data_IF_188190720571
#
_entry.id   IF_188190720571
#
_cell.length_a   1.000
_cell.length_b   1.000
_cell.length_c   1.000
_cell.angle_alpha   90.00
_cell.angle_beta   90.00
_cell.angle_gamma   90.00
#
_symmetry.space_group_name_H-M   'P 1'
#
loop_
_entity.id
_entity.type
_entity.pdbx_description
1 polymer ?
#
# COMPACT_ATOMS: atom_id res chain seq x y z
N UNK A 1 17.82 21.37 5.52
CA UNK A 1 17.81 20.45 4.53
C UNK A 1 16.22 19.95 4.01
N UNK A 2 15.99 20.61 3.14
CA UNK A 2 14.45 20.38 2.44
C UNK A 2 13.53 18.62 2.52
N UNK A 3 12.53 19.23 3.19
CA UNK A 3 11.51 18.08 2.39
C UNK A 3 11.60 17.09 1.06
N UNK A 4 11.69 16.01 0.81
CA UNK A 4 11.88 15.41 -0.02
C UNK A 4 10.30 15.30 -0.54
N UNK A 5 9.54 15.57 -1.49
CA UNK A 5 8.58 15.74 -2.06
C UNK A 5 8.61 14.51 -2.95
N UNK A 6 8.17 13.21 -3.27
CA UNK A 6 8.34 12.14 -4.15
C UNK A 6 7.40 12.29 -5.48
N UNK A 7 7.02 13.57 -5.49
CA UNK A 7 5.58 13.86 -6.17
C UNK A 7 6.32 15.05 -7.17
N UNK A 8 7.66 15.81 -6.59
CA UNK A 8 8.24 16.38 -6.66
C UNK A 8 8.67 16.44 -8.41
N UNK A 9 8.45 17.84 -9.34
CA UNK A 9 8.30 17.02 -10.93
C UNK A 9 7.79 16.04 -11.39
N UNK A 10 6.74 15.63 -11.10
CA UNK A 10 5.97 14.69 -11.64
C UNK A 10 5.06 14.94 -12.74
N UNK A 11 5.10 14.81 -13.80
CA UNK A 11 3.91 15.17 -14.64
C UNK A 11 3.10 14.08 -15.30
N UNK A 12 3.33 13.06 -14.51
CA UNK A 12 2.32 11.67 -14.93
C UNK A 12 0.92 12.11 -14.50
N UNK A 13 0.15 10.96 -14.29
CA UNK A 13 -1.04 10.77 -14.19
C UNK A 13 -1.42 10.05 -12.80
N UNK A 14 -2.75 9.87 -12.18
CA UNK A 14 -3.07 9.46 -11.14
C UNK A 14 -3.95 7.75 -11.53
N UNK A 15 -3.60 6.75 -11.40
CA UNK A 15 -4.12 5.76 -11.67
C UNK A 15 -4.51 4.82 -9.94
N UNK A 16 -5.87 4.49 -10.21
CA UNK A 16 -6.01 3.49 -9.06
C UNK A 16 -5.78 1.89 -9.37
N UNK A 17 -5.08 1.40 -8.19
CA UNK A 17 -5.64 -0.21 -8.35
C UNK A 17 -4.59 -0.67 -6.26
N UNK A 18 -5.32 -1.67 -6.55
CA UNK A 18 -4.47 -2.61 -5.36
C UNK A 18 -3.42 -3.48 -6.07
N UNK A 19 -2.27 -3.89 -4.64
CA UNK A 19 -1.34 -4.93 -4.72
C UNK A 19 -1.45 -5.79 -4.04
N UNK A 20 -2.79 -6.22 -3.58
CA UNK A 20 -2.83 -7.60 -3.05
C UNK A 20 -4.41 -8.23 -3.27
N UNK A 21 -4.20 -9.00 -3.74
CA UNK A 21 -5.76 -10.16 -4.16
C UNK A 21 -5.56 -11.47 -4.37
N UNK A 22 -6.85 -12.29 -4.00
CA UNK A 22 -6.68 -13.47 -4.56
C UNK A 22 -8.09 -13.93 -5.34
N UNK A 23 -7.76 -15.03 -6.06
CA UNK A 23 -8.62 -15.55 -6.67
C UNK A 23 -8.46 -17.36 -6.18
N UNK A 24 -10.56 -17.76 -6.40
CA UNK A 24 -10.48 -19.01 -5.93
C UNK A 24 -10.13 -19.94 -6.79
N UNK A 25 -9.55 -19.83 -8.07
CA UNK A 25 -8.97 -20.87 -8.87
C UNK A 25 -7.63 -21.52 -8.26
N UNK A 26 -6.97 -20.51 -7.32
CA UNK A 26 -5.34 -20.73 -6.74
C UNK A 26 -5.31 -20.56 -5.44
N UNK A 27 -6.04 -19.72 -4.72
CA UNK A 27 -6.01 -19.32 -3.28
C UNK A 27 -7.58 -19.91 -2.73
N UNK A 28 -7.42 -20.83 -1.62
CA UNK A 28 -8.13 -21.81 -0.88
C UNK A 28 -8.88 -21.22 -0.02
N UNK A 29 -8.93 -19.26 0.06
CA UNK A 29 -8.97 -18.88 1.32
C UNK A 29 -9.90 -17.73 0.24
N UNK A 30 -10.11 -17.55 -0.90
CA UNK A 30 -10.89 -16.87 -1.52
C UNK A 30 -11.83 -17.26 -2.52
N UNK A 31 -13.50 -16.73 -2.62
CA UNK A 31 -14.25 -17.39 -3.19
C UNK A 31 -14.93 -16.33 -4.56
N UNK A 32 -13.67 -15.59 -4.68
CA UNK A 32 -13.72 -14.76 -6.34
C UNK A 32 -12.92 -15.62 -7.46
N UNK A 33 -14.05 -15.96 -8.09
CA UNK A 33 -13.08 -16.53 -9.37
C UNK A 33 -12.03 -15.19 -10.23
N UNK A 34 -11.40 -15.66 -10.80
CA UNK A 34 -10.32 -14.62 -11.11
C UNK A 34 -11.13 -13.61 -11.83
N UNK A 35 -11.88 -14.34 -13.40
CA UNK A 35 -12.58 -13.78 -14.02
C UNK A 35 -13.87 -12.64 -13.58
N UNK A 36 -14.29 -12.83 -12.68
CA UNK A 36 -14.93 -11.88 -11.75
C UNK A 36 -14.27 -10.58 -11.12
N UNK A 37 -12.76 -10.93 -10.84
CA UNK A 37 -12.09 -9.76 -9.82
C UNK A 37 -11.96 -8.99 -11.44
N UNK A 38 -11.22 -9.62 -11.94
CA UNK A 38 -10.65 -8.89 -13.34
C UNK A 38 -11.71 -7.63 -14.03
N UNK A 39 -13.23 -8.71 -13.94
CA UNK A 39 -14.46 -7.99 -14.38
C UNK A 39 -14.81 -6.66 -13.44
N UNK A 40 -14.46 -6.58 -12.11
CA UNK A 40 -14.76 -5.80 -10.99
C UNK A 40 -13.95 -4.64 -11.12
N UNK A 41 -12.53 -4.89 -11.34
CA UNK A 41 -11.22 -3.79 -11.44
C UNK A 41 -11.59 -3.52 -12.45
N UNK A 42 -12.36 -3.86 -13.92
CA UNK A 42 -12.82 -2.60 -15.19
C UNK A 42 -13.68 -1.61 -14.44
N UNK A 43 -14.75 -2.92 -14.01
CA UNK A 43 -15.89 -1.56 -13.62
C UNK A 43 -15.64 -0.39 -12.62
N UNK A 44 -14.45 -0.66 -12.13
CA UNK A 44 -14.30 0.61 -11.24
C UNK A 44 -13.32 1.22 -11.55
N UNK A 45 -13.18 1.13 -12.78
CA UNK A 45 -11.88 2.41 -14.06
C UNK A 45 -10.63 2.08 -13.17
N UNK A 46 -10.23 1.36 -12.88
CA UNK A 46 -8.35 0.53 -11.95
C UNK A 46 -7.87 0.92 -13.67
N UNK A 47 -6.81 1.07 -13.34
CA UNK A 47 -5.36 1.63 -14.12
C UNK A 47 -4.64 0.48 -14.09
N UNK A 48 -4.49 -0.70 -12.31
CA UNK A 48 -3.44 -1.26 -12.48
C UNK A 48 -4.44 -2.75 -11.71
N UNK A 49 -4.33 -3.90 -11.31
CA UNK A 49 -4.02 -5.05 -11.24
C UNK A 49 -3.33 -5.87 -10.47
N UNK A 50 -3.05 -6.50 -9.18
CA UNK A 50 -2.66 -7.42 -8.82
C UNK A 50 -2.92 -8.40 -8.28
N UNK A 51 -2.65 -9.95 -8.99
CA UNK A 51 -2.92 -10.78 -8.44
C UNK A 51 -1.81 -11.67 -7.88
N UNK A 52 -2.31 -11.93 -6.73
CA UNK A 52 -0.80 -12.76 -5.11
C UNK A 52 -1.68 -13.37 -4.63
N UNK A 53 -1.94 -15.07 -5.46
CA UNK A 53 -2.50 -15.88 -4.64
C UNK A 53 -1.01 -16.45 -4.17
N UNK A 54 -1.43 -17.26 -2.58
CA UNK A 54 -0.48 -17.91 -2.02
C UNK A 54 0.40 -18.78 -2.65
N UNK A 55 1.67 -18.46 -2.46
CA UNK A 55 3.07 -19.11 -2.81
C UNK A 55 2.28 -19.74 -4.77
N UNK A 56 2.08 -19.07 -5.51
CA UNK A 56 1.43 -18.93 -6.62
C UNK A 56 1.58 -17.99 -7.38
N UNK A 57 1.68 -18.26 -8.95
CA UNK A 57 1.59 -16.99 -9.62
C UNK A 57 0.76 -17.07 -11.16
N UNK A 58 0.04 -16.60 -10.64
CA UNK A 58 -1.77 -16.36 -11.70
C UNK A 58 -1.14 -15.97 -13.01
N UNK A 59 -1.23 -16.81 -14.01
CA UNK A 59 -1.26 -16.56 -15.55
C UNK A 59 -2.26 -15.05 -16.38
N UNK A 60 -1.86 -13.87 -16.08
CA UNK A 60 -2.50 -12.76 -16.64
C UNK A 60 -2.47 -12.18 -18.02
N UNK A 61 -1.68 -13.41 -18.96
CA UNK A 61 -1.14 -13.21 -20.10
C UNK A 61 -2.77 -13.42 -20.78
N UNK A 62 -3.56 -14.06 -20.34
CA UNK A 62 -5.17 -14.10 -21.20
C UNK A 62 -5.83 -12.58 -21.07
N UNK A 63 -5.99 -12.23 -20.16
CA UNK A 63 -6.99 -11.27 -19.68
C UNK A 63 -6.45 -10.06 -20.49
N UNK A 64 -5.03 -9.95 -20.57
CA UNK A 64 -4.60 -8.44 -21.01
C UNK A 64 -4.99 -8.09 -22.22
N UNK A 65 -5.07 -9.20 -23.20
CA UNK A 65 -6.05 -8.70 -24.36
C UNK A 65 -7.61 -8.69 -24.50
N UNK A 66 -8.33 -8.83 -23.03
CA UNK A 66 -9.44 -8.86 -22.95
C UNK A 66 -9.75 -7.30 -22.34
N UNK A 67 -8.95 -7.12 -21.26
CA UNK A 67 -9.01 -5.51 -20.55
C UNK A 67 -7.60 -5.06 -20.82
N UNK A 68 -7.05 -4.00 -22.29
CA UNK A 68 -5.98 -3.25 -22.19
C UNK A 68 -5.54 -2.34 -21.74
N UNK A 69 -6.71 -1.72 -21.64
CA UNK A 69 -6.49 -0.72 -20.59
C UNK A 69 -6.06 -0.98 -19.23
N UNK A 70 -5.90 -1.71 -18.11
CA UNK A 70 -5.60 -2.53 -17.51
C UNK A 70 -4.21 -2.71 -17.06
N UNK A 71 -3.09 -2.13 -16.48
CA UNK A 71 -1.83 -2.70 -16.25
C UNK A 71 -2.07 -3.92 -15.49
N UNK A 72 -1.83 -5.26 -15.83
CA UNK A 72 -1.50 -6.03 -14.92
C UNK A 72 -0.12 -6.58 -14.46
N UNK A 73 -0.13 -6.45 -13.08
CA UNK A 73 1.24 -7.35 -12.13
C UNK A 73 1.14 -8.27 -11.76
N UNK A 74 1.86 -9.36 -12.39
CA UNK A 74 1.75 -10.48 -11.90
C UNK A 74 2.68 -10.73 -10.37
N UNK A 75 2.58 -11.25 -9.55
CA UNK A 75 2.87 -11.42 -8.02
C UNK A 75 2.45 -13.08 -7.60
N UNK A 76 3.12 -13.14 -6.42
CA UNK A 76 2.24 -14.25 -5.37
C UNK A 76 2.55 -13.34 -3.68
N UNK A 77 1.83 -14.05 -3.12
CA UNK A 77 2.11 -13.66 -1.66
C UNK A 77 2.41 -14.30 -0.81
N UNK A 78 3.87 -14.48 -0.37
CA UNK A 78 4.46 -15.39 0.16
C UNK A 78 4.05 -15.70 1.63
N UNK A 79 3.54 -17.13 1.84
CA UNK A 79 2.85 -17.93 2.47
C UNK A 79 2.73 -19.14 3.30
N UNK A 80 4.37 -18.88 3.33
CA UNK A 80 4.71 -20.50 4.20
C UNK A 80 5.45 -19.74 6.02
N UNK A 81 5.84 -18.59 5.75
CA UNK A 81 6.02 -17.33 7.14
C UNK A 81 4.85 -16.56 6.88
N UNK A 82 5.08 -15.03 7.83
CA UNK A 82 4.89 -14.34 8.09
C UNK A 82 4.65 -13.32 6.38
N UNK A 83 3.28 -12.81 5.86
CA UNK A 83 3.26 -12.86 4.83
C UNK A 83 3.57 -11.61 4.10
N UNK A 84 4.22 -11.42 3.20
CA UNK A 84 5.03 -10.67 2.15
C UNK A 84 4.36 -10.73 0.66
N UNK A 85 4.21 -10.06 0.14
CA UNK A 85 3.55 -9.79 -1.41
C UNK A 85 4.91 -9.29 -2.06
N UNK A 86 5.08 -9.93 -3.07
CA UNK A 86 6.04 -10.23 -4.43
C UNK A 86 5.33 -9.46 -5.50
N UNK A 87 5.45 -8.56 -6.70
CA UNK A 87 4.98 -8.35 -7.46
C UNK A 87 5.65 -7.13 -8.40
N UNK A 88 5.09 -7.67 -9.90
CA UNK A 88 5.80 -6.74 -10.91
C UNK A 88 5.37 -7.28 -12.54
N UNK A 89 6.04 -6.20 -13.46
CA UNK A 89 5.64 -6.90 -14.88
C UNK A 89 6.01 -8.41 -15.13
N UNK A 90 6.69 -9.04 -14.56
CA UNK A 90 7.15 -10.49 -14.41
C UNK A 90 7.76 -10.80 -12.90
N UNK A 91 7.32 -11.79 -12.10
CA UNK A 91 7.84 -12.58 -11.22
C UNK A 91 8.17 -14.15 -11.30
N UNK A 92 9.49 -14.37 -10.84
CA UNK A 92 10.07 -15.68 -10.94
C UNK A 92 9.31 -16.54 -9.52
N UNK A 93 9.05 -18.01 -9.58
CA UNK A 93 8.81 -18.60 -7.82
C UNK A 93 9.66 -18.35 -7.30
N UNK A 94 9.89 -17.32 -6.28
CA UNK A 94 10.87 -16.97 -5.41
C UNK A 94 10.00 -17.39 -3.69
N UNK A 95 9.33 -17.93 -3.95
CA UNK A 95 8.19 -18.23 -2.75
C UNK A 95 8.87 -20.10 -2.76
N UNK A 96 9.74 -20.36 -3.43
CA UNK A 96 10.51 -21.81 -3.13
C UNK A 96 11.87 -21.71 -1.98
N UNK A 97 12.03 -20.60 -2.61
CA UNK A 97 13.04 -19.86 -1.15
C UNK A 97 12.56 -19.71 -0.34
N UNK A 98 14.04 -19.24 0.99
CA UNK A 98 13.76 -18.58 2.06
C UNK A 98 13.32 -17.22 1.63
N UNK A 99 12.53 -16.78 2.86
CA UNK A 99 11.73 -15.56 2.55
C UNK A 99 13.10 -13.90 2.76
N UNK A 100 14.42 -14.43 3.11
CA UNK A 100 15.52 -13.89 3.15
C UNK A 100 15.92 -13.99 1.51
N UNK A 101 16.22 -15.13 0.68
CA UNK A 101 16.65 -15.57 -0.34
C UNK A 101 16.01 -14.60 -0.92
N UNK A 102 14.82 -14.67 -1.16
CA UNK A 102 13.40 -14.27 -1.93
C UNK A 102 13.37 -12.73 -1.85
N UNK A 103 13.90 -11.96 -0.64
CA UNK A 103 14.28 -10.25 -0.68
C UNK A 103 15.44 -10.28 -1.37
N UNK A 104 16.79 -11.02 -0.99
CA UNK A 104 17.59 -10.63 -1.68
C UNK A 104 17.53 -10.50 -2.96
N UNK A 105 16.63 -12.01 -3.57
CA UNK A 105 16.62 -11.55 -5.01
C UNK A 105 15.56 -11.24 -5.89
N UNK A 106 14.68 -10.11 -4.74
CA UNK A 106 13.90 -9.09 -5.16
C UNK A 106 14.05 -8.38 -6.66
N UNK A 107 14.95 -7.70 -6.42
CA UNK A 107 15.56 -7.18 -7.33
C UNK A 107 14.37 -5.60 -7.93
N UNK A 108 14.20 -5.38 -8.99
CA UNK A 108 12.95 -4.59 -9.38
C UNK A 108 11.34 -4.80 -9.15
N UNK A 109 11.03 -5.70 -8.64
CA UNK A 109 9.96 -6.08 -8.17
C UNK A 109 9.42 -5.36 -6.49
N UNK A 110 8.27 -4.71 -6.47
CA UNK A 110 7.56 -4.01 -5.42
C UNK A 110 7.61 -5.13 -4.11
N UNK A 111 8.27 -5.46 -3.24
CA UNK A 111 7.87 -6.29 -2.02
C UNK A 111 7.02 -5.30 -0.74
N UNK A 112 6.22 -5.68 -0.53
CA UNK A 112 5.09 -5.31 0.69
C UNK A 112 4.53 -6.47 1.52
N UNK A 113 5.27 -5.79 3.21
CA UNK A 113 4.50 -6.93 4.25
C UNK A 113 3.20 -6.75 4.62
N UNK A 114 2.77 -7.90 4.27
CA UNK A 114 1.25 -7.72 4.09
C UNK A 114 0.52 -7.74 5.45
N UNK A 115 -0.57 -7.23 6.01
CA UNK A 115 -1.28 -7.09 7.23
C UNK A 115 -0.23 -7.26 8.50
N UNK A 116 0.18 -6.55 8.61
CA UNK A 116 1.59 -6.95 10.00
C UNK A 116 1.02 -7.51 11.13
N UNK A 117 0.49 -7.12 12.04
CA UNK A 117 -0.48 -7.10 12.80
C UNK A 117 -1.63 -7.51 12.89
N UNK A 118 -2.33 -8.52 12.27
CA UNK A 118 -3.24 -8.71 11.71
C UNK A 118 -4.39 -8.72 13.22
N UNK A 119 -4.21 -9.76 14.11
CA UNK A 119 -4.80 -9.48 15.44
C UNK A 119 -4.59 -8.57 16.91
N UNK A 120 -3.63 -7.23 16.03
CA UNK A 120 -2.53 -6.71 16.94
C UNK A 120 -1.27 -6.81 17.67
N UNK A 121 -0.54 -5.60 18.01
CA UNK A 121 0.81 -6.35 18.44
C UNK A 121 0.83 -6.98 19.40
N UNK A 122 0.45 -7.52 19.90
CA UNK A 122 0.38 -8.59 21.05
C UNK A 122 -0.02 -9.92 20.80
N UNK A 123 0.02 -9.88 19.86
CA UNK A 123 0.31 -11.71 18.77
C UNK A 123 1.47 -11.79 17.71
N UNK A 124 2.39 -11.86 17.93
CA UNK A 124 3.59 -12.02 17.30
C UNK A 124 3.76 -12.02 15.73
N UNK A 125 3.26 -11.73 15.06
CA UNK A 125 2.88 -12.15 13.72
C UNK A 125 4.49 -11.09 12.61
N UNK A 126 3.75 -9.79 12.68
CA UNK A 126 5.33 -9.36 12.23
C UNK A 126 5.78 -8.49 13.25
N UNK A 127 6.86 -8.15 12.98
CA UNK A 127 7.44 -7.39 14.38
C UNK A 127 9.07 -6.76 14.01
N UNK A 128 9.12 -5.84 14.09
CA UNK A 128 10.35 -4.61 13.66
C UNK A 128 11.26 -5.58 13.72
N UNK A 129 11.86 -6.50 14.98
CA UNK A 129 13.21 -7.16 15.12
C UNK A 129 12.91 -8.32 13.75
N UNK A 130 11.47 -8.68 13.60
CA UNK A 130 11.86 -9.87 12.50
C UNK A 130 11.65 -9.54 10.99
N UNK A 131 11.61 -8.32 10.88
CA UNK A 131 11.81 -7.64 9.50
C UNK A 131 13.15 -7.61 9.52
N UNK A 132 14.14 -6.50 10.33
CA UNK A 132 15.49 -6.00 10.49
C UNK A 132 16.06 -7.03 10.31
N UNK A 133 15.74 -8.53 10.83
CA UNK A 133 16.19 -10.25 11.03
C UNK A 133 16.64 -11.03 9.48
N UNK A 134 16.01 -9.55 8.21
CA UNK A 134 15.33 -10.41 7.11
C UNK A 134 17.02 -10.28 6.58
N UNK A 135 17.48 -9.26 6.59
CA UNK A 135 18.56 -8.36 6.19
C UNK A 135 18.09 -7.34 4.98
N UNK A 136 17.02 -8.02 4.23
CA UNK A 136 16.78 -7.15 2.89
C UNK A 136 15.33 -5.96 3.33
N UNK A 137 15.23 -4.90 3.85
CA UNK A 137 13.97 -4.64 3.88
C UNK A 137 12.86 -4.60 3.24
N UNK A 138 11.75 -4.80 2.95
CA UNK A 138 10.76 -4.42 1.88
C UNK A 138 10.73 -3.12 1.56
N UNK A 139 10.04 -2.92 0.01
CA UNK A 139 10.22 -1.54 -0.12
C UNK A 139 8.55 -1.14 0.57
N UNK A 140 7.27 -1.80 1.55
CA UNK A 140 6.89 -0.80 2.02
C UNK A 140 5.47 -2.09 3.02
N UNK A 141 4.83 -1.45 3.66
CA UNK A 141 3.99 -2.12 4.46
C UNK A 141 2.58 -1.66 4.00
N UNK A 142 1.59 -2.76 4.06
CA UNK A 142 0.03 -2.01 4.17
C UNK A 142 0.14 -1.40 5.64
N UNK A 143 -0.65 -0.74 5.53
CA UNK A 143 -0.81 0.38 6.60
C UNK A 143 -2.53 0.34 6.77
N UNK A 144 -3.13 -0.53 5.62
CA UNK A 144 -4.54 -0.80 5.87
C UNK A 144 -4.95 -2.31 5.36
N UNK A 145 -5.45 -3.48 5.83
CA UNK A 145 -5.99 -4.15 4.94
C UNK A 145 -7.56 -3.98 4.97
N UNK A 146 -7.90 -4.47 3.84
CA UNK A 146 -9.21 -4.16 3.28
C UNK A 146 -10.40 -5.58 3.63
N UNK A 147 -9.89 -6.62 3.93
CA UNK A 147 -10.26 -8.00 4.10
C UNK A 147 -10.49 -7.67 5.64
N UNK A 148 -9.62 -7.42 6.70
CA UNK A 148 -9.83 -7.57 7.73
C UNK A 148 -10.65 -6.19 8.34
N UNK A 149 -10.88 -5.10 7.56
CA UNK A 149 -11.34 -4.22 7.61
C UNK A 149 -13.13 -4.85 7.76
N UNK A 150 -13.18 -5.89 7.01
CA UNK A 150 -14.88 -6.16 7.44
C UNK A 150 -15.63 -6.48 8.10
N UNK A 151 -17.16 -6.36 8.54
CA UNK A 151 -17.61 -6.86 9.53
C UNK A 151 -17.27 -7.78 10.04
N UNK A 152 -16.99 -9.33 8.90
CA UNK A 152 -16.54 -10.13 9.03
C UNK A 152 -15.14 -10.43 9.97
N UNK A 153 -14.21 -9.86 9.17
CA UNK A 153 -12.85 -9.66 10.18
C UNK A 153 -12.68 -8.71 11.29
N UNK A 154 -13.54 -8.08 11.15
CA UNK A 154 -13.63 -7.11 13.08
C UNK A 154 -14.24 -8.61 13.66
N UNK A 155 -15.38 -9.10 13.68
CA UNK A 155 -16.29 -9.70 14.39
C UNK A 155 -14.87 -11.22 14.45
N UNK A 156 -13.96 -11.60 13.95
CA UNK A 156 -13.18 -12.37 14.11
C UNK A 156 -12.06 -11.85 15.14
N UNK A 157 -12.30 -10.74 15.36
CA UNK A 157 -10.47 -9.86 16.16
C UNK A 157 -9.95 -9.33 15.26
N UNK A 158 -10.19 -9.55 13.89
CA UNK A 158 -9.10 -8.91 13.16
C UNK A 158 -8.73 -7.33 13.54
N UNK A 159 -7.84 -6.89 12.85
CA UNK A 159 -8.04 -4.90 12.86
C UNK A 159 -6.83 -5.08 11.73
N UNK A 160 -7.66 -3.91 11.18
CA UNK A 160 -7.39 -3.39 9.68
C UNK A 160 -6.22 -2.53 9.49
N UNK A 161 -5.58 -1.86 10.60
CA UNK A 161 -5.18 -0.41 10.54
C UNK A 161 -3.70 -0.56 11.32
N UNK A 162 -2.43 -0.52 10.50
CA UNK A 162 -1.32 -0.63 11.12
C UNK A 162 -0.19 0.52 10.49
N UNK A 163 -1.03 1.75 10.97
CA UNK A 163 -0.24 3.09 11.11
C UNK A 163 0.54 2.85 12.00
N UNK A 164 0.63 2.93 13.54
CA UNK A 164 1.20 2.24 14.56
C UNK A 164 2.40 1.83 14.32
N UNK A 165 2.57 1.08 13.66
CA UNK A 165 3.67 -0.21 13.11
C UNK A 165 4.19 0.43 11.79
N UNK A 166 3.49 1.21 11.43
CA UNK A 166 4.49 1.78 10.02
C UNK A 166 5.47 3.23 10.91
N UNK A 167 4.59 3.50 11.95
CA UNK A 167 5.81 4.65 12.58
C UNK A 167 6.40 3.83 13.27
N UNK A 168 6.27 2.79 14.26
CA UNK A 168 7.75 2.07 15.02
C UNK A 168 8.51 2.15 13.52
N UNK A 169 8.75 1.30 12.52
CA UNK A 169 9.82 1.22 11.60
C UNK A 169 10.26 2.62 11.03
N UNK A 170 9.14 3.60 10.88
CA UNK A 170 10.07 5.14 10.28
C UNK A 170 10.78 5.58 11.50
N UNK A 171 9.90 5.67 12.59
CA UNK A 171 11.14 6.27 14.19
C UNK A 171 12.17 5.20 14.41
N UNK A 172 12.23 4.09 13.51
CA UNK A 172 13.75 3.42 13.63
C UNK A 172 14.46 3.67 12.56
N UNK A 173 14.29 4.65 11.54
CA UNK A 173 14.75 4.77 10.60
C UNK A 173 14.79 4.31 9.50
N UNK A 174 13.66 3.35 8.98
CA UNK A 174 13.38 2.72 8.09
C UNK A 174 12.83 3.33 7.50
N UNK A 175 12.82 3.16 5.69
CA UNK A 175 12.08 4.21 4.48
C UNK A 175 11.54 2.76 4.18
N UNK A 176 10.50 2.79 4.33
CA UNK A 176 9.48 1.75 4.07
C UNK A 176 8.38 2.61 3.63
N UNK A 177 7.50 2.67 2.56
CA UNK A 177 6.45 3.20 2.24
C UNK A 177 4.69 2.18 3.06
N UNK A 178 3.96 3.57 2.47
CA UNK A 178 2.63 2.63 3.05
C UNK A 178 1.82 2.28 2.40
N UNK A 179 1.21 1.09 2.36
CA UNK A 179 0.30 0.87 1.04
C UNK A 179 -1.12 0.46 1.76
N UNK A 180 -2.91 0.55 0.97
CA UNK A 180 -3.32 0.14 1.43
C UNK A 180 -4.37 -0.83 0.34
N UNK A 181 -4.75 -2.19 0.98
CA UNK A 181 -4.92 -3.27 -0.24
C UNK A 181 -6.39 -3.51 0.35
N UNK A 182 -7.32 -3.70 -1.11
CA UNK A 182 -9.05 -4.66 -0.43
C UNK A 182 -8.58 -6.31 -0.06
N UNK A 183 -6.98 -6.55 -0.45
CA UNK A 183 -6.28 -8.06 0.00
C UNK A 183 -8.01 -8.93 -0.50
N UNK A 184 -8.30 -8.98 -1.38
CA UNK A 184 -9.79 -9.54 -2.09
C UNK A 184 -9.70 -10.60 -2.22
N UNK A 185 -10.42 -11.57 -1.37
CA UNK A 185 -10.89 -12.98 -1.22
C UNK A 185 -12.80 -13.00 -1.41
N UNK A 186 -13.10 -12.20 -0.94
CA UNK A 186 -14.67 -12.74 -0.61
C UNK A 186 -15.38 -10.97 -1.20
N UNK A 187 -16.97 -11.18 -1.51
CA UNK A 187 -17.18 -9.96 -2.36
C UNK A 187 -17.27 -8.56 -1.63
N UNK A 188 -17.04 -8.86 -0.11
CA UNK A 188 -17.40 -7.95 0.44
C UNK A 188 -16.20 -7.25 0.81
N UNK A 189 -14.92 -7.17 0.26
CA UNK A 189 -13.85 -6.89 0.41
C UNK A 189 -13.69 -5.92 -0.59
N UNK A 190 -13.90 -6.26 -1.88
CA UNK A 190 -13.79 -5.72 -3.08
C UNK A 190 -13.71 -3.97 -3.08
N UNK A 191 -12.38 -3.27 -3.29
CA UNK A 191 -12.66 -1.88 -3.45
C UNK A 191 -12.65 -1.01 -2.22
N UNK A 192 -12.80 -1.45 -1.00
CA UNK A 192 -12.69 -0.75 -0.08
C UNK A 192 -11.42 -0.40 0.66
N UNK A 193 -10.75 -0.61 0.42
CA UNK A 193 -9.27 0.23 0.36
C UNK A 193 -8.22 -0.06 -0.85
N UNK A 194 -7.32 0.95 -1.15
CA UNK A 194 -6.43 0.95 -2.36
C UNK A 194 -5.54 1.65 -2.67
N UNK A 195 -4.55 2.24 -3.98
CA UNK A 195 -4.20 2.55 -3.65
C UNK A 195 -3.79 3.41 -5.11
N UNK A 196 -4.02 4.97 -4.98
CA UNK A 196 -3.52 5.86 -5.79
C UNK A 196 -2.06 5.80 -5.93
N UNK A 197 -1.77 5.64 -7.31
CA UNK A 197 -0.34 5.55 -7.83
C UNK A 197 0.14 6.80 -9.04
N UNK A 198 1.05 7.83 -8.73
CA UNK A 198 1.05 8.58 -9.61
C UNK A 198 2.43 8.22 -10.95
N UNK A 199 1.84 7.67 -12.03
CA UNK A 199 2.43 7.37 -12.89
C UNK A 199 3.09 7.63 -14.10
N UNK A 200 4.06 7.64 -14.83
CA UNK A 200 4.57 8.21 -16.42
C UNK A 200 4.15 7.13 -17.27
N UNK A 201 3.80 5.81 -17.38
CA UNK A 201 3.24 5.27 -17.78
C UNK A 201 2.52 4.41 -17.30
N UNK A 202 1.44 3.99 -17.81
CA UNK A 202 0.30 3.23 -17.24
C UNK A 202 0.45 1.73 -17.84
N UNK A 203 1.64 1.05 -17.24
CA UNK A 203 2.34 -0.02 -16.95
C UNK A 203 2.67 -0.40 -15.77
N UNK A 204 2.80 -2.28 -15.87
CA UNK A 204 3.24 -2.62 -14.84
C UNK A 204 4.61 -2.35 -13.91
N UNK A 205 5.58 -1.91 -14.72
CA UNK A 205 6.65 -1.64 -14.74
C UNK A 205 6.13 -0.08 -14.73
N UNK A 206 5.83 0.57 -14.79
CA UNK A 206 5.66 2.27 -14.68
C UNK A 206 4.95 1.99 -13.07
N UNK A 207 3.98 1.49 -12.88
CA UNK A 207 3.19 1.12 -11.38
C UNK A 207 4.24 0.87 -10.51
N UNK A 208 5.29 -0.14 -10.65
CA UNK A 208 6.15 -0.54 -9.18
C UNK A 208 7.38 0.51 -9.02
N UNK A 209 8.20 1.09 -10.48
CA UNK A 209 8.77 2.45 -10.27
C UNK A 209 7.95 3.56 -9.54
N UNK A 210 6.36 3.54 -10.02
CA UNK A 210 6.42 4.87 -9.32
C UNK A 210 5.94 4.62 -7.50
N UNK A 211 5.86 3.43 -7.26
CA UNK A 211 5.31 2.95 -6.33
C UNK A 211 6.52 2.76 -5.07
N UNK A 212 7.86 1.85 -5.65
CA UNK A 212 8.75 2.26 -5.07
C UNK A 212 9.72 3.52 -4.97
N UNK A 213 9.27 4.69 -5.57
CA UNK A 213 9.43 5.85 -5.53
C UNK A 213 9.11 6.73 -4.58
N UNK A 214 7.23 6.03 -3.64
CA UNK A 214 6.78 6.83 -3.06
C UNK A 214 5.67 8.36 -3.62
N UNK A 215 5.68 7.67 -4.87
CA UNK A 215 4.33 8.14 -5.90
C UNK A 215 3.34 7.67 -5.74
N UNK A 216 2.52 7.60 -4.67
CA UNK A 216 1.54 6.94 -4.01
C UNK A 216 1.09 7.40 -3.02
N UNK A 217 0.00 7.20 -2.95
CA UNK A 217 -0.81 6.79 -1.29
C UNK A 217 -2.10 5.77 -1.16
N UNK A 218 -2.51 5.24 0.08
CA UNK A 218 -3.26 4.56 0.57
C UNK A 218 -4.27 5.45 0.77
N UNK A 219 -5.46 4.54 0.06
CA UNK A 219 -6.78 5.29 0.93
C UNK A 219 -7.98 4.34 0.93
N UNK A 220 -8.95 4.55 1.50
CA UNK A 220 -10.34 3.95 1.89
C UNK A 220 -11.67 4.85 1.40
N UNK A 221 -10.96 6.03 0.48
CA UNK A 221 -12.27 6.40 -0.33
C UNK A 221 -11.83 8.08 -0.23
N UNK A 222 -11.50 8.60 0.89
CA UNK A 222 -10.81 10.05 0.99
C UNK A 222 -9.37 10.23 0.01
N UNK A 223 -9.81 11.13 -0.81
CA UNK A 223 -8.98 11.27 -1.84
C UNK A 223 -8.49 12.48 -1.76
N UNK A 224 -6.74 12.97 -2.12
CA UNK A 224 -5.86 13.65 -2.53
C UNK A 224 -6.49 14.54 -3.80
N UNK A 225 -6.27 16.09 -2.85
CA UNK A 225 -6.81 17.02 -4.03
C UNK A 225 -5.20 17.53 -4.62
N UNK A 226 -4.55 17.63 -3.34
CA UNK A 226 -3.37 18.69 -3.72
C UNK A 226 -2.40 17.94 -2.78
N UNK A 227 -1.23 18.07 -2.69
CA UNK A 227 -0.05 18.25 -2.24
C UNK A 227 0.99 19.41 -1.99
N UNK A 228 1.36 20.20 -1.56
CA UNK A 228 2.58 21.22 -1.89
C UNK A 228 3.34 21.11 -0.97
N UNK A 229 4.85 20.84 -1.69
CA UNK A 229 5.29 20.81 -0.53
C UNK A 229 6.96 21.95 -0.96
N UNK A 230 7.00 23.41 0.15
CA UNK A 230 7.82 24.46 -0.28
C UNK A 230 8.84 24.88 1.01
N UNK A 231 9.93 23.82 0.66
CA UNK A 231 11.23 23.79 1.81
C UNK A 231 10.51 23.09 2.69
N UNK A 232 10.32 23.84 4.14
CA UNK A 232 9.57 23.33 5.23
C UNK A 232 8.24 23.22 5.22
N UNK A 233 7.59 24.14 4.46
CA UNK A 233 6.08 24.30 4.26
C UNK A 233 5.34 23.05 3.74
N UNK A 234 4.12 22.88 4.61
CA UNK A 234 3.45 21.25 3.81
C UNK A 234 2.21 21.64 3.90
N UNK A 235 1.04 22.39 2.59
CA UNK A 235 -0.12 21.96 2.69
C UNK A 235 -0.53 20.75 1.90
N UNK A 236 -1.78 20.05 2.69
CA UNK A 236 -2.77 19.07 1.98
C UNK A 236 -3.90 19.27 2.03
N UNK A 237 -4.41 18.74 0.55
CA UNK A 237 -5.88 19.17 0.27
C UNK A 237 -6.27 17.82 -0.22
N UNK A 238 -7.83 17.63 0.83
CA UNK A 238 -8.45 16.75 0.53
C UNK A 238 -10.05 16.82 0.02
N UNK A 239 -10.47 15.32 -0.47
CA UNK A 239 -11.90 15.93 -1.33
C UNK A 239 -12.69 16.17 -0.32
N UNK A 240 -13.14 16.23 0.70
CA UNK A 240 -13.65 16.52 1.41
C UNK A 240 -13.57 16.99 3.35
N UNK A 241 -14.02 17.58 3.89
CA UNK A 241 -13.49 17.88 5.42
C UNK A 241 -13.74 16.73 5.77
N UNK A 242 -12.75 16.64 6.78
CA UNK A 242 -11.64 15.48 7.12
C UNK A 242 -11.16 15.69 8.57
N UNK A 243 -11.08 14.39 9.72
CA UNK A 243 -9.97 15.26 10.39
C UNK A 243 -8.43 14.50 10.45
N UNK A 244 -7.98 15.67 10.33
CA UNK A 244 -6.34 15.71 9.58
C UNK A 244 -5.00 15.54 11.03
N UNK A 245 -4.26 14.99 10.45
CA UNK A 245 -3.12 15.07 11.55
C UNK A 245 -1.71 15.00 10.37
N UNK A 246 -0.86 15.71 10.66
CA UNK A 246 0.32 15.98 10.71
C UNK A 246 1.38 15.00 11.46
N UNK A 247 1.80 13.39 11.30
CA UNK A 247 2.76 12.97 12.66
C UNK A 247 4.44 12.54 12.12
N UNK A 248 5.33 12.88 13.05
CA UNK A 248 6.54 12.89 12.89
C UNK A 248 7.08 11.32 13.85
N UNK A 249 8.18 11.57 14.04
CA UNK A 249 8.93 10.52 14.62
C UNK A 249 8.10 10.19 16.17
N UNK A 250 7.93 8.68 16.50
CA UNK A 250 7.59 8.51 17.33
C UNK A 250 6.00 8.81 17.44
N UNK A 251 5.78 8.39 16.17
CA UNK A 251 3.98 8.64 16.20
C UNK A 251 4.18 9.76 16.53
N UNK A 252 4.62 11.24 16.85
CA UNK A 252 3.90 12.35 17.49
C UNK A 252 3.36 12.85 16.64
N UNK A 253 1.72 13.15 16.89
CA UNK A 253 1.13 14.48 16.24
C UNK A 253 1.77 15.57 16.63
N UNK A 254 2.35 16.27 15.32
CA UNK A 254 2.44 17.50 15.35
C UNK A 254 1.68 18.63 14.86
N UNK A 255 0.69 18.66 14.41
CA UNK A 255 -0.32 19.53 14.32
C UNK A 255 -1.60 18.67 13.92
N UNK A 256 -2.50 18.57 14.00
CA UNK A 256 -4.06 18.28 13.51
C UNK A 256 -5.05 19.07 13.59
N UNK A 257 -6.24 19.22 12.70
CA UNK A 257 -7.45 20.07 12.89
C UNK A 257 -8.67 19.55 11.71
N UNK A 258 -9.76 19.99 11.73
CA UNK A 258 -10.72 19.65 10.76
C UNK A 258 -10.84 20.44 9.74
N UNK A 259 -11.48 20.10 8.50
CA UNK A 259 -11.40 20.74 7.26
C UNK A 259 -11.12 20.08 5.95
N UNK A 260 -11.12 20.41 5.10
CA UNK A 260 -10.51 20.12 3.94
C UNK A 260 -9.21 20.48 3.18
N UNK A 261 -8.45 21.12 4.40
CA UNK A 261 -7.37 21.92 3.83
C UNK A 261 -6.37 21.65 4.76
N UNK A 262 -5.35 21.53 5.48
CA UNK A 262 -4.23 21.34 6.53
C UNK A 262 -2.79 22.03 5.68
N UNK A 263 -2.25 22.53 6.82
CA UNK A 263 -0.68 22.80 6.88
C UNK A 263 0.13 22.66 7.94
N UNK A 264 1.48 22.82 7.46
CA UNK A 264 2.30 22.12 8.87
C UNK A 264 3.62 22.90 8.37
N UNK A 265 4.35 23.94 9.14
CA UNK A 265 5.88 24.15 8.85
C UNK A 265 6.69 23.24 9.69
N UNK A 266 7.79 22.10 8.66
CA UNK A 266 8.41 21.32 9.41
C UNK A 266 9.40 22.19 10.03
N UNK A 267 9.87 21.51 11.17
CA UNK A 267 10.97 21.42 12.07
C UNK A 267 12.07 20.65 11.28
N UNK A 268 12.74 20.11 12.31
CA UNK A 268 14.10 19.13 12.45
C UNK A 268 13.21 17.91 12.44
N UNK A 269 12.42 17.17 12.67
CA UNK A 269 11.96 16.19 12.74
C UNK A 269 12.29 15.08 11.08
N UNK A 270 12.72 13.84 11.46
CA UNK A 270 13.53 13.04 10.60
C UNK A 270 12.81 12.64 9.31
N UNK A 271 11.03 13.03 9.43
CA UNK A 271 10.10 13.12 8.30
C UNK A 271 8.87 13.33 9.19
N UNK A 272 7.65 14.00 7.99
CA UNK A 272 6.91 14.32 8.52
C UNK A 272 6.05 13.15 7.72
N UNK A 273 4.54 13.02 8.23
CA UNK A 273 3.97 11.89 7.05
C UNK A 273 2.21 12.60 7.58
N UNK A 274 1.32 12.70 6.30
CA UNK A 274 -0.11 13.02 6.79
C UNK A 274 -0.92 12.16 6.61
N UNK A 275 -1.62 12.03 7.56
CA UNK A 275 -3.20 11.34 7.58
C UNK A 275 -4.26 11.57 7.74
N UNK A 276 -5.93 11.49 6.79
CA UNK A 276 -6.79 11.97 7.48
C UNK A 276 -8.07 11.01 7.28
N UNK A 277 -9.18 11.11 8.37
CA UNK A 277 -10.47 10.34 8.15
C UNK A 277 -11.22 11.04 7.47
N UNK A 278 -12.48 11.01 7.33
CA UNK A 278 -13.85 11.14 7.24
C UNK A 278 -15.16 10.17 6.91
N UNK A 279 -16.28 10.82 6.63
CA UNK A 279 -16.98 9.59 6.24
C UNK A 279 -17.17 9.09 4.91
N UNK A 280 -16.16 9.78 4.06
CA UNK A 280 -15.60 9.27 2.38
C UNK A 280 -14.39 8.00 3.27
N UNK A 281 -14.17 8.21 4.55
CA UNK A 281 -13.06 7.08 4.34
C UNK A 281 -11.96 7.79 4.77
N UNK A 282 -10.43 7.13 4.74
CA UNK A 282 -9.38 7.23 5.11
C UNK A 282 -8.44 7.83 4.13
N UNK A 283 -7.21 8.50 5.13
CA UNK A 283 -6.23 8.38 3.53
C UNK A 283 -4.69 8.97 4.42
N UNK A 284 -3.81 7.88 3.67
CA UNK A 284 -2.83 7.59 4.08
C UNK A 284 -1.47 8.30 3.30
N UNK A 285 -0.99 8.93 3.25
CA UNK A 285 0.08 9.69 2.75
C UNK A 285 1.70 9.07 2.62
N UNK A 286 2.45 8.95 1.51
CA UNK A 286 4.11 8.70 1.49
C UNK A 286 4.36 9.62 2.72
N UNK A 287 5.77 9.10 3.96
CA UNK A 287 6.68 10.14 4.72
C UNK A 287 7.23 11.07 3.33
N UNK A 288 7.25 12.50 3.97
CA UNK A 288 8.51 13.25 3.51
C UNK A 288 9.60 12.87 3.85
N UNK A 289 10.72 12.62 3.84
CA UNK A 289 11.90 13.06 4.45
C UNK A 289 12.68 14.19 4.73
N UNK A 290 13.25 14.50 5.84
CA UNK A 290 14.43 15.17 5.50
C UNK A 290 15.49 15.10 4.98
N UNK A 291 15.88 16.13 3.55
CA UNK A 291 17.74 15.52 3.24
C UNK A 291 18.52 15.59 4.43
#
# INVERSE_FOLDING_TARGET
>A
MPLINPLADADGTWIRGSFHGHCDEHSACSSVPLADSLRQYEEVDAGFVTLTDHDHITDLGPARQQYPELAFLHGFEYSTRENVVFCGDSVDELFRLSLEEALTKAGDLLTIVCHPQPMGAAREYWTRPKLEALGTMPDGIEVYNGHYGTPTGRANGRQPLYNDFWDELLTAGHHVWGFGNDDFHDPEDFSNAWNMVHVDDVSAKGVVIAAKSGRSYATTGLLLEDLIVDGDHVEVHVSTDAKGRFVGPGALVLASGEGARFSYDAGDEAYVRFEAESDAGRIFLQPLWKT
#
